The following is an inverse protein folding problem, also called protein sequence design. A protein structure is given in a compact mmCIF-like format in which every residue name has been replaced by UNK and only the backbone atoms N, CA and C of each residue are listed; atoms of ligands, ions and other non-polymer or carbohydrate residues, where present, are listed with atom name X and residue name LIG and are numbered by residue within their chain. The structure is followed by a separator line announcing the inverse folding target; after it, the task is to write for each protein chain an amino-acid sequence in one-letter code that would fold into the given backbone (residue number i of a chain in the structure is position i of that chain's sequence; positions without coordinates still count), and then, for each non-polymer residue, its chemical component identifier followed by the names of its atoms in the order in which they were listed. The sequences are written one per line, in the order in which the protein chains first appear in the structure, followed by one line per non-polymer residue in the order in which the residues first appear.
data_IF_074916461364
#
_entry.id   IF_074916461364
#
_cell.length_a   1.000
_cell.length_b   1.000
_cell.length_c   1.000
_cell.angle_alpha   90.00
_cell.angle_beta   90.00
_cell.angle_gamma   90.00
#
_symmetry.space_group_name_H-M   'P 1'
#
loop_
_entity.id
_entity.type
_entity.pdbx_description
1 polymer ?
#
# COMPACT_ATOMS: atom_id res chain seq x y z
N UNK A 1 0.63 -6.87 19.44
CA UNK A 1 -0.55 -7.16 19.99
C UNK A 1 -0.58 -8.64 20.29
N UNK A 2 -0.49 -9.27 21.70
CA UNK A 2 -0.65 -10.17 22.04
C UNK A 2 -1.84 -11.22 22.58
N UNK A 3 -2.35 -11.75 22.44
CA UNK A 3 -3.56 -12.24 22.87
C UNK A 3 -5.04 -11.57 21.57
N UNK A 4 -4.60 -11.02 20.80
CA UNK A 4 -5.64 -10.85 19.44
C UNK A 4 -6.22 -12.16 18.98
N UNK A 5 -7.63 -11.59 18.89
CA UNK A 5 -8.31 -12.86 17.75
C UNK A 5 -8.25 -12.37 16.35
N UNK A 6 -8.23 -13.00 15.88
CA UNK A 6 -8.35 -13.22 14.13
C UNK A 6 -9.35 -14.16 13.18
N UNK A 7 -10.23 -12.86 12.80
CA UNK A 7 -11.34 -13.67 12.00
C UNK A 7 -11.46 -13.80 10.54
N UNK A 8 -11.06 -14.43 10.18
CA UNK A 8 -10.86 -14.40 8.38
C UNK A 8 -11.57 -14.72 7.91
N UNK A 9 -12.18 -13.23 6.95
CA UNK A 9 -13.17 -13.19 5.98
C UNK A 9 -13.54 -13.33 4.90
N UNK A 10 -12.13 -14.14 4.41
CA UNK A 10 -12.12 -14.40 2.89
C UNK A 10 -13.11 -15.23 1.87
N UNK A 11 -13.61 -16.13 2.34
CA UNK A 11 -15.31 -16.11 2.11
C UNK A 11 -16.23 -15.11 1.53
N UNK A 12 -16.25 -14.36 2.72
CA UNK A 12 -17.47 -13.42 2.79
C UNK A 12 -17.01 -12.29 1.84
N UNK A 13 -15.61 -11.76 1.86
CA UNK A 13 -15.18 -11.08 1.00
C UNK A 13 -15.57 -11.32 -0.72
N UNK A 14 -15.37 -13.30 -1.04
CA UNK A 14 -15.76 -13.39 -2.59
C UNK A 14 -17.41 -12.98 -2.11
N UNK A 15 -18.26 -13.59 -1.95
CA UNK A 15 -19.40 -13.05 -1.58
C UNK A 15 -20.62 -11.85 -1.80
N UNK A 16 -19.68 -11.01 -1.36
CA UNK A 16 -19.82 -9.78 -1.10
C UNK A 16 -19.69 -9.29 -2.38
N UNK A 17 -18.41 -9.50 -3.11
CA UNK A 17 -18.39 -9.09 -4.39
C UNK A 17 -19.11 -9.42 -5.35
N UNK A 18 -19.15 -11.19 -5.40
CA UNK A 18 -20.76 -11.48 -6.53
C UNK A 18 -21.70 -10.86 -6.49
N UNK A 19 -22.30 -10.76 -5.15
CA UNK A 19 -23.43 -9.71 -4.57
C UNK A 19 -23.36 -8.79 -5.06
N UNK A 20 -22.48 -7.90 -5.02
CA UNK A 20 -22.26 -6.39 -5.98
C UNK A 20 -21.91 -6.37 -7.39
N UNK A 21 -21.78 -7.12 -7.63
CA UNK A 21 -21.93 -7.62 -9.22
C UNK A 21 -23.02 -7.86 -10.00
N UNK A 22 -23.55 -8.61 -8.82
CA UNK A 22 -24.85 -9.29 -9.32
C UNK A 22 -25.95 -7.68 -9.05
N UNK A 23 -25.61 -6.66 -8.41
CA UNK A 23 -26.19 -5.42 -8.16
C UNK A 23 -25.97 -4.22 -9.82
N UNK A 24 -24.87 -4.76 -10.30
CA UNK A 24 -24.00 -3.88 -11.20
C UNK A 24 -23.64 -2.96 -10.93
N UNK A 25 -23.13 -3.16 -9.52
CA UNK A 25 -22.39 -1.44 -8.46
C UNK A 25 -21.19 -0.97 -8.97
N UNK A 26 -21.06 0.27 -9.41
CA UNK A 26 -19.79 1.04 -10.48
C UNK A 26 -19.34 1.65 -8.98
N UNK A 27 -17.90 2.29 -9.18
CA UNK A 27 -17.08 2.53 -8.03
C UNK A 27 -16.12 3.77 -8.80
N UNK A 28 -16.09 4.84 -8.72
CA UNK A 28 -15.74 6.05 -8.64
C UNK A 28 -13.84 5.73 -8.30
N UNK A 29 -13.95 5.06 -7.08
CA UNK A 29 -12.31 4.48 -6.45
C UNK A 29 -12.55 3.27 -5.89
N UNK A 30 -11.53 2.69 -5.74
CA UNK A 30 -11.26 1.11 -4.72
C UNK A 30 -10.21 1.25 -3.88
N UNK A 31 -10.32 1.00 -2.60
CA UNK A 31 -9.08 1.04 -2.20
C UNK A 31 -9.22 -0.33 -1.04
N UNK A 32 -7.17 -0.33 -1.36
CA UNK A 32 -7.24 -2.16 -0.75
C UNK A 32 -6.16 -1.92 0.31
N UNK A 33 -6.21 -2.04 1.64
CA UNK A 33 -5.28 -2.18 2.79
C UNK A 33 -4.92 -3.62 3.33
N UNK A 34 -4.93 -4.00 4.34
CA UNK A 34 -4.36 -4.89 5.06
C UNK A 34 -5.22 -6.49 4.42
N UNK A 35 -4.15 -6.97 4.12
CA UNK A 35 -4.83 -8.44 3.75
C UNK A 35 -4.07 -9.65 4.77
N UNK A 36 -4.59 -10.68 5.12
CA UNK A 36 -4.00 -11.35 6.37
C UNK A 36 -3.37 -12.92 5.28
N UNK A 37 -4.04 -13.12 3.81
CA UNK A 37 -3.42 -14.52 3.27
C UNK A 37 -3.49 -13.93 1.67
N UNK A 38 -2.64 -14.62 1.61
CA UNK A 38 -2.44 -15.18 -0.12
C UNK A 38 -3.43 -15.29 -0.85
N UNK A 39 -4.65 -15.71 -0.52
CA UNK A 39 -6.16 -15.99 -0.66
C UNK A 39 -6.94 -14.92 -0.96
N UNK A 40 -6.84 -13.86 0.40
CA UNK A 40 -7.44 -12.42 0.38
C UNK A 40 -6.90 -11.97 -1.26
N UNK A 41 -5.55 -11.75 -1.25
CA UNK A 41 -5.12 -11.22 -2.43
C UNK A 41 -5.09 -11.43 -3.91
N UNK A 42 -5.76 -12.92 -4.07
CA UNK A 42 -6.34 -13.32 -5.30
C UNK A 42 -8.14 -13.18 -5.70
N UNK A 43 -8.55 -12.84 -4.01
CA UNK A 43 -9.75 -12.21 -4.15
C UNK A 43 -10.11 -10.84 -4.53
N UNK A 44 -8.91 -10.21 -3.96
CA UNK A 44 -8.96 -8.66 -4.12
C UNK A 44 -8.15 -8.46 -5.98
N UNK A 45 -7.80 -9.29 -5.74
CA UNK A 45 -7.20 -8.72 -7.82
C UNK A 45 -8.63 -9.34 -8.02
N UNK A 46 -9.42 -10.43 -8.17
CA UNK A 46 -10.56 -10.57 -8.77
C UNK A 46 -11.51 -9.31 -8.75
N UNK A 47 -11.76 -8.86 -7.53
CA UNK A 47 -12.50 -7.60 -7.07
C UNK A 47 -11.82 -7.06 -8.58
N UNK A 48 -11.02 -6.21 -8.48
CA UNK A 48 -10.23 -5.06 -9.48
C UNK A 48 -10.56 -5.53 -10.74
N UNK A 49 -10.85 -6.38 -11.35
CA UNK A 49 -10.77 -7.36 -12.46
C UNK A 49 -12.50 -7.12 -12.76
N UNK A 50 -12.85 -7.24 -11.92
CA UNK A 50 -14.92 -6.98 -11.47
C UNK A 50 -15.18 -5.23 -12.11
N UNK A 51 -14.73 -4.80 -11.33
CA UNK A 51 -15.26 -3.35 -10.29
C UNK A 51 -14.41 -2.36 -11.23
N UNK A 52 -13.19 -2.48 -11.61
CA UNK A 52 -12.26 -1.16 -12.32
C UNK A 52 -12.67 -0.81 -13.74
N UNK A 53 -13.50 0.11 -13.92
CA UNK A 53 -13.85 0.36 -15.12
C UNK A 53 -12.85 1.95 -15.65
N UNK A 54 -13.36 2.10 -16.67
CA UNK A 54 -12.79 3.87 -17.23
C UNK A 54 -13.25 4.66 -16.26
N UNK A 55 -11.92 5.25 -16.03
CA UNK A 55 -11.97 6.31 -14.26
C UNK A 55 -12.22 5.78 -13.01
N UNK A 56 -12.35 4.69 -12.79
CA UNK A 56 -11.80 4.12 -11.79
C UNK A 56 -10.86 4.12 -10.91
N UNK A 57 -10.65 4.90 -10.01
CA UNK A 57 -9.41 4.89 -9.52
C UNK A 57 -8.73 3.74 -8.46
N UNK A 58 -7.60 2.83 -8.41
CA UNK A 58 -7.24 2.22 -7.81
C UNK A 58 -6.36 2.42 -6.77
N UNK A 59 -6.27 2.02 -5.53
CA UNK A 59 -5.61 2.92 -4.53
C UNK A 59 -5.10 1.31 -3.77
N UNK A 60 -3.70 1.44 -3.68
CA UNK A 60 -3.07 -0.11 -3.06
C UNK A 60 -2.37 0.62 -1.80
N UNK A 61 -2.83 0.13 -0.32
CA UNK A 61 -1.79 0.24 0.35
C UNK A 61 -1.22 -0.88 0.97
N UNK A 62 0.01 -0.96 1.00
CA UNK A 62 0.93 -2.42 0.55
C UNK A 62 0.97 -3.05 2.23
N UNK A 63 -0.37 -3.00 2.58
CA UNK A 63 0.40 -3.36 4.07
C UNK A 63 1.05 -4.55 4.52
N UNK A 64 2.55 -4.81 4.29
CA UNK A 64 3.29 -5.89 4.73
C UNK A 64 4.37 -5.92 6.15
N UNK A 65 4.50 -4.68 6.59
CA UNK A 65 5.62 -4.58 7.88
C UNK A 65 5.59 -2.89 8.17
N UNK A 66 6.44 -3.40 8.86
CA UNK A 66 6.52 -1.46 9.58
C UNK A 66 8.00 -1.78 10.16
N UNK A 67 9.09 0.10 10.34
CA UNK A 67 10.33 -0.38 10.98
C UNK A 67 11.36 -1.53 10.51
N UNK A 68 11.48 -1.58 9.23
CA UNK A 68 12.40 -2.85 8.61
C UNK A 68 12.17 -4.36 9.06
N UNK A 69 10.98 -4.40 9.67
CA UNK A 69 10.20 -5.91 10.28
C UNK A 69 9.16 -6.35 9.23
N UNK A 70 9.46 -7.22 8.38
CA UNK A 70 7.90 -7.59 7.63
C UNK A 70 6.81 -8.58 8.97
N UNK A 71 5.96 -8.01 8.81
CA UNK A 71 4.93 -8.80 9.67
C UNK A 71 4.75 -10.18 9.41
N UNK A 72 4.12 -10.83 10.76
CA UNK A 72 3.92 -12.67 10.59
C UNK A 72 3.00 -13.29 9.75
N UNK A 73 2.24 -11.94 9.21
CA UNK A 73 1.77 -12.35 7.97
C UNK A 73 1.82 -12.21 6.77
N UNK A 74 2.94 -11.58 6.36
CA UNK A 74 3.67 -11.41 5.23
C UNK A 74 4.64 -12.69 4.97
N UNK A 75 3.82 -13.52 4.71
CA UNK A 75 4.20 -14.65 3.73
C UNK A 75 5.09 -14.45 2.68
N UNK A 76 6.34 -15.30 1.86
CA UNK A 76 6.64 -15.02 0.74
C UNK A 76 5.44 -14.98 -0.61
N UNK A 77 4.45 -15.65 -0.42
CA UNK A 77 3.36 -15.55 -1.35
C UNK A 77 2.46 -14.40 -1.47
N UNK A 78 2.29 -13.98 -0.17
CA UNK A 78 1.22 -12.90 0.15
C UNK A 78 2.13 -11.28 -0.51
N UNK A 79 3.76 -11.75 0.05
CA UNK A 79 4.19 -11.00 -0.15
C UNK A 79 4.54 -10.30 -2.01
N UNK A 80 4.43 -11.64 -2.60
CA UNK A 80 4.44 -11.89 -4.25
C UNK A 80 3.44 -11.54 -4.58
N UNK A 81 1.82 -11.60 -4.13
CA UNK A 81 0.58 -11.12 -4.30
C UNK A 81 0.67 -9.54 -4.68
N UNK A 82 1.08 -9.12 -3.12
CA UNK A 82 0.56 -8.05 -2.78
C UNK A 82 1.63 -7.38 -3.68
N UNK A 83 3.32 -7.52 -4.33
CA UNK A 83 3.77 -6.72 -5.53
C UNK A 83 2.87 -6.53 -6.50
N UNK A 84 2.37 -7.67 -7.17
CA UNK A 84 1.36 -8.05 -8.22
C UNK A 84 0.34 -7.01 -7.98
N UNK A 85 -0.52 -6.99 -7.11
CA UNK A 85 -1.70 -6.21 -6.54
C UNK A 85 -1.24 -4.68 -7.01
N UNK A 86 0.13 -4.14 -6.50
CA UNK A 86 0.71 -3.21 -6.43
C UNK A 86 0.94 -2.40 -8.04
N UNK A 87 1.52 -3.49 -8.94
CA UNK A 87 1.83 -3.26 -10.04
C UNK A 87 0.45 -2.35 -10.88
N UNK A 88 -0.48 -3.40 -10.30
CA UNK A 88 -1.99 -2.74 -11.19
C UNK A 88 -2.63 -1.69 -10.37
N UNK A 89 -2.01 -0.83 -9.10
CA UNK A 89 -2.88 -0.04 -8.89
C UNK A 89 -2.24 1.84 -9.67
N UNK A 90 -3.37 2.62 -9.61
CA UNK A 90 -3.08 3.72 -9.82
C UNK A 90 -2.26 5.05 -8.67
N UNK A 91 -2.65 4.46 -7.46
CA UNK A 91 -1.93 4.47 -6.95
C UNK A 91 -1.46 3.79 -5.60
N UNK A 92 -0.23 3.71 -4.82
CA UNK A 92 0.33 2.89 -4.10
C UNK A 92 0.87 3.81 -2.61
N UNK A 93 0.42 3.85 -1.34
CA UNK A 93 0.74 3.79 -0.10
C UNK A 93 1.86 4.09 0.90
N UNK A 94 3.17 2.97 0.02
CA UNK A 94 3.82 2.52 0.81
C UNK A 94 4.60 3.08 2.31
N UNK A 95 4.98 2.45 3.46
CA UNK A 95 5.80 3.14 4.28
C UNK A 95 7.42 3.01 3.33
N UNK A 96 8.79 2.84 4.24
CA UNK A 96 10.29 2.54 3.51
C UNK A 96 10.11 0.89 3.89
N UNK A 97 9.33 0.33 4.43
CA UNK A 97 9.57 -1.54 4.83
C UNK A 97 8.89 -1.99 3.76
N UNK A 98 7.57 -1.37 3.19
CA UNK A 98 6.89 -2.02 2.50
C UNK A 98 7.41 -1.56 0.84
N UNK A 99 8.25 0.16 1.18
CA UNK A 99 9.02 0.26 -0.21
C UNK A 99 10.34 -0.96 -0.54
N UNK A 100 10.94 -1.59 0.29
CA UNK A 100 11.82 -2.04 0.36
C UNK A 100 11.20 -3.52 -0.16
N UNK A 101 10.06 -4.31 0.39
CA UNK A 101 9.41 -5.08 0.07
C UNK A 101 9.27 -5.18 -1.02
N UNK A 102 8.55 -4.24 -1.90
CA UNK A 102 8.16 -3.62 -3.41
C UNK A 102 9.17 -4.14 -3.93
N UNK A 103 10.54 -3.13 -3.90
CA UNK A 103 11.25 -3.19 -4.77
C UNK A 103 12.39 -4.45 -4.75
N UNK A 104 12.59 -5.33 -3.94
CA UNK A 104 13.06 -6.52 -3.64
C UNK A 104 14.83 -6.08 -3.11
N UNK A 105 14.78 -4.98 -2.21
CA UNK A 105 15.95 -4.27 -1.81
C UNK A 105 15.69 -4.45 -0.50
N UNK A 106 17.29 -4.70 0.58
CA UNK A 106 17.00 -4.32 1.70
C UNK A 106 17.08 -3.35 1.91
N UNK A 107 16.24 -3.30 3.20
CA UNK A 107 15.49 -1.89 4.10
C UNK A 107 16.76 -0.75 4.61
N UNK A 108 18.02 -1.34 4.63
CA UNK A 108 19.13 -0.10 5.27
C UNK A 108 19.59 0.07 3.64
N UNK A 109 19.24 -0.46 2.84
CA UNK A 109 19.53 0.60 1.36
C UNK A 109 18.28 1.04 1.43
N UNK A 110 16.97 1.03 1.29
CA UNK A 110 15.97 1.93 0.64
C UNK A 110 15.81 3.00 1.44
N UNK A 111 16.80 2.90 3.21
CA UNK A 111 16.25 3.75 4.45
C UNK A 111 17.76 4.82 3.70
N UNK A 112 18.53 4.63 3.26
CA UNK A 112 19.97 5.24 3.10
C UNK A 112 19.74 6.04 1.53
N UNK A 113 18.96 5.65 0.79
CA UNK A 113 18.77 6.05 -0.74
C UNK A 113 17.72 7.38 -0.66
N UNK A 114 17.95 8.43 -1.88
CA UNK A 114 17.63 9.39 -1.83
C UNK A 114 15.91 9.05 -2.21
N UNK A 115 14.89 9.44 -0.96
CA UNK A 115 13.91 9.43 -1.32
C UNK A 115 12.69 9.47 -2.67
N UNK A 116 13.60 10.10 -2.85
CA UNK A 116 13.21 10.84 -4.70
C UNK A 116 13.03 9.97 -5.87
N UNK A 117 14.63 8.77 -5.34
CA UNK A 117 14.74 8.25 -6.06
C UNK A 117 13.48 6.79 -5.75
N UNK A 118 13.77 6.86 -4.90
CA UNK A 118 13.03 5.61 -4.46
C UNK A 118 11.45 5.88 -4.73
N UNK A 119 10.14 6.73 -5.01
CA UNK A 119 9.05 7.35 -5.01
C UNK A 119 9.32 7.38 -6.54
N UNK A 120 10.82 7.36 -7.41
CA UNK A 120 10.55 7.75 -8.88
C UNK A 120 10.82 5.79 -9.19
N UNK A 121 11.18 4.98 -8.50
CA UNK A 121 11.39 3.28 -9.15
C UNK A 121 10.09 2.90 -8.83
N UNK A 122 9.36 3.10 -7.36
CA UNK A 122 8.30 2.51 -7.03
C UNK A 122 7.16 3.10 -8.23
N UNK A 123 7.31 4.59 -9.01
CA UNK A 123 5.92 4.58 -9.89
C UNK A 123 6.34 4.12 -10.93
N UNK A 124 7.46 2.92 -11.52
CA UNK A 124 7.28 1.94 -12.24
C UNK A 124 7.81 3.03 -13.58
N UNK A 125 8.26 4.33 -13.75
CA UNK A 125 8.65 4.85 -14.90
C UNK A 125 7.19 6.12 -14.83
N UNK A 126 6.68 6.37 -13.68
CA UNK A 126 5.66 7.00 -13.72
C UNK A 126 4.04 6.70 -14.71
N UNK A 127 4.13 5.05 -14.32
CA UNK A 127 2.44 5.18 -15.05
C UNK A 127 1.57 5.33 -13.46
N UNK A 128 2.05 5.09 -12.25
CA UNK A 128 1.29 5.67 -10.92
C UNK A 128 1.96 6.46 -10.02
N UNK A 129 1.21 7.17 -9.58
CA UNK A 129 1.29 7.97 -8.54
C UNK A 129 1.81 7.00 -6.92
N UNK A 130 2.58 7.83 -6.59
CA UNK A 130 3.67 6.99 -5.27
C UNK A 130 3.22 7.66 -3.87
N UNK A 131 2.69 7.53 -2.61
CA UNK A 131 2.70 8.31 -1.35
C UNK A 131 3.68 7.52 -0.67
N UNK A 132 5.09 7.99 -0.62
CA UNK A 132 6.04 6.98 0.59
C UNK A 132 5.77 7.84 2.06
N UNK A 133 4.85 7.16 2.76
CA UNK A 133 4.73 7.52 4.25
C UNK A 133 5.68 7.25 4.96
N UNK A 134 5.93 8.11 6.21
CA UNK A 134 6.80 7.84 7.06
C UNK A 134 8.26 8.57 6.97
N UNK A 135 8.52 9.49 5.88
CA UNK A 135 9.21 10.65 5.09
C UNK A 135 9.50 11.41 6.16
N UNK A 136 10.66 11.64 6.19
CA UNK A 136 11.51 13.07 6.59
C UNK A 136 12.76 13.63 6.30
N UNK A 137 13.64 15.05 6.20
CA UNK A 137 14.01 15.08 5.81
C UNK A 137 15.40 16.03 6.51
N UNK A 138 14.57 15.64 8.03
CA UNK A 138 15.29 16.46 8.78
C UNK A 138 14.42 15.60 10.07
N UNK A 139 15.80 15.43 11.15
CA UNK A 139 15.43 14.80 12.61
C UNK A 139 14.23 15.51 13.42
N UNK A 140 13.81 14.64 13.36
CA UNK A 140 12.37 15.28 14.37
C UNK A 140 10.64 16.00 13.56
N UNK A 141 11.36 15.96 12.35
CA UNK A 141 9.65 15.76 11.32
C UNK A 141 9.56 14.22 11.24
N UNK A 142 8.43 14.15 10.10
CA UNK A 142 7.56 13.40 9.61
C UNK A 142 6.62 13.68 9.01
N UNK A 143 6.11 12.66 7.75
CA UNK A 143 5.92 12.91 6.56
C UNK A 143 5.38 12.30 5.65
N UNK A 144 5.11 12.94 4.50
CA UNK A 144 5.37 11.86 3.26
C UNK A 144 6.06 12.30 1.97
N UNK A 145 6.16 11.60 1.35
CA UNK A 145 6.64 11.97 -0.42
C UNK A 145 5.86 11.77 -1.15
N UNK A 146 5.12 12.27 -1.92
CA UNK A 146 4.48 12.03 -2.93
C UNK A 146 5.32 12.19 -4.16
N UNK A 147 5.10 11.48 -5.49
CA UNK A 147 4.99 11.46 -6.47
C UNK A 147 3.82 11.29 -7.15
N UNK A 148 3.55 12.36 -7.77
CA UNK A 148 2.35 12.46 -8.79
C UNK A 148 2.82 12.16 -10.93
N UNK A 149 1.67 10.92 -11.08
CA UNK A 149 1.99 10.34 -11.78
C UNK A 149 1.48 11.49 -13.46
N UNK A 150 0.44 12.17 -13.45
CA UNK A 150 -0.07 13.08 -13.90
C UNK A 150 0.68 14.43 -14.28
N UNK A 151 1.75 15.03 -12.89
CA UNK A 151 2.44 16.24 -13.70
C UNK A 151 3.61 15.31 -13.38
N UNK A 152 4.01 14.48 -13.35
CA UNK A 152 5.36 13.82 -12.93
C UNK A 152 6.12 14.36 -12.17
N UNK A 153 5.78 15.63 -11.03
CA UNK A 153 6.53 16.09 -10.27
C UNK A 153 6.37 15.09 -9.05
N UNK A 154 6.67 15.77 -7.82
CA UNK A 154 7.59 15.04 -6.72
C UNK A 154 7.27 16.30 -5.85
N UNK A 155 6.10 15.73 -4.59
CA UNK A 155 6.02 17.04 -3.15
C UNK A 155 6.05 16.57 -2.23
N UNK A 156 6.92 17.00 -0.92
CA UNK A 156 7.24 16.56 0.16
C UNK A 156 6.40 17.40 1.06
N UNK A 157 5.22 16.66 2.07
CA UNK A 157 4.90 17.32 2.94
C UNK A 157 5.07 16.91 4.41
N UNK A 158 5.59 17.79 5.42
CA UNK A 158 6.30 17.38 6.49
C UNK A 158 5.42 18.21 7.71
N UNK A 159 5.92 17.22 8.85
CA UNK A 159 5.14 18.30 10.34
C UNK A 159 6.73 17.89 11.07
N UNK A 160 6.36 18.33 12.45
CA UNK A 160 6.61 18.03 13.81
C UNK A 160 6.23 16.24 14.34
N UNK A 161 7.04 15.99 14.45
CA UNK A 161 7.13 14.42 15.10
C UNK A 161 6.49 14.67 16.53
N UNK A 162 5.83 13.99 16.66
CA UNK A 162 5.44 13.93 18.09
C UNK A 162 6.54 12.59 18.95
N UNK A 163 7.02 12.94 20.30
CA UNK A 163 7.92 12.62 21.02
C UNK A 163 7.05 10.29 21.17
N UNK A 164 6.19 10.39 21.06
CA UNK A 164 5.42 9.21 21.17
C UNK A 164 5.03 8.64 20.33
N UNK A 165 5.31 7.37 19.67
CA UNK A 165 4.86 6.53 19.03
C UNK A 165 3.22 6.19 19.04
N UNK A 166 2.77 6.02 18.02
CA UNK A 166 0.91 6.18 18.25
C UNK A 166 0.92 4.73 16.85
N UNK A 167 -0.12 3.76 17.21
CA UNK A 167 -0.30 2.60 16.68
C UNK A 167 -1.15 2.61 15.69
N UNK A 168 -1.78 2.29 14.33
CA UNK A 168 -2.67 2.76 13.92
C UNK A 168 -2.82 3.97 12.89
N UNK A 169 -1.79 4.67 12.98
CA UNK A 169 -2.05 5.83 12.53
C UNK A 169 -2.22 6.01 10.79
N UNK A 170 -1.30 4.82 10.35
CA UNK A 170 -1.64 3.94 8.47
C UNK A 170 -3.07 4.06 8.57
N UNK A 171 -3.71 3.52 9.21
CA UNK A 171 -5.36 3.39 9.21
C UNK A 171 -6.33 4.40 9.16
N UNK A 172 -5.70 6.07 9.27
CA UNK A 172 -6.38 6.84 9.25
C UNK A 172 -6.34 7.74 7.88
N UNK A 173 -4.83 6.70 6.50
CA UNK A 173 -4.35 7.50 5.32
C UNK A 173 -5.41 7.43 4.74
#
# INVERSE_FOLDING_TARGET
FSGNTFLDLTVEMGRIADHWAAMDLQFDAIYSGFLGSADQVDTVARFFDTFKKSGTAVIVDPVMGDHGTAYRTCTPDLCRGMRALAENADVITPNLTEAALLLDRPYEEIRQADAYEVVRRLSLGGRRSVVLTGYFSEPGQTGALCFDRDSGESKAVQTPREPQDFSGTGDLF
#
